data_IF_530345238114
#
_entry.id   IF_530345238114
#
_cell.length_a   1.000
_cell.length_b   1.000
_cell.length_c   1.000
_cell.angle_alpha   90.00
_cell.angle_beta   90.00
_cell.angle_gamma   90.00
#
_symmetry.space_group_name_H-M   'P 1'
#
loop_
_entity.id
_entity.type
_entity.pdbx_description
1 polymer ?
#
# COMPACT_ATOMS: atom_id res chain seq x y z
N UNK A 1 8.39 -4.62 5.75
CA UNK A 1 7.09 -4.41 6.02
C UNK A 1 5.99 -5.61 4.93
N UNK A 2 6.55 -6.23 4.46
CA UNK A 2 6.28 -7.55 4.09
C UNK A 2 7.37 -8.50 3.35
N UNK A 3 6.82 -9.92 3.73
CA UNK A 3 7.72 -10.70 4.15
C UNK A 3 6.97 -11.88 3.30
N UNK A 4 7.40 -12.71 2.12
CA UNK A 4 7.17 -13.77 1.47
C UNK A 4 8.14 -14.66 0.65
N UNK A 5 8.75 -16.23 1.80
CA UNK A 5 9.44 -16.52 1.58
C UNK A 5 9.33 -17.53 0.11
N UNK A 6 10.40 -17.39 -0.93
CA UNK A 6 10.36 -17.33 -2.18
C UNK A 6 9.83 -16.72 -3.22
N UNK A 7 9.58 -15.88 -2.86
CA UNK A 7 8.85 -14.67 -3.86
C UNK A 7 10.10 -14.11 -4.62
N UNK A 8 10.12 -13.68 -5.89
CA UNK A 8 10.88 -13.33 -6.77
C UNK A 8 10.74 -11.91 -6.48
N UNK A 9 9.77 -10.90 -6.58
CA UNK A 9 10.03 -9.58 -6.77
C UNK A 9 8.68 -9.40 -5.44
N UNK A 10 8.70 -7.98 -5.33
CA UNK A 10 7.38 -7.66 -4.12
C UNK A 10 7.20 -6.06 -4.44
N UNK A 11 6.38 -5.88 -4.88
CA UNK A 11 5.74 -4.69 -5.05
C UNK A 11 4.27 -4.09 -3.81
N UNK A 12 4.93 -2.94 -3.08
CA UNK A 12 4.07 -2.04 -2.29
C UNK A 12 3.65 -0.39 -2.70
N UNK A 13 2.12 -0.67 -2.66
CA UNK A 13 1.58 0.41 -3.12
C UNK A 13 1.12 0.78 -1.80
N UNK A 14 1.49 2.23 -1.15
CA UNK A 14 0.75 2.65 -0.24
C UNK A 14 0.19 3.64 -0.66
N UNK A 15 -1.62 4.23 -0.28
CA UNK A 15 -2.25 4.82 -1.24
C UNK A 15 -3.38 5.81 -0.14
N UNK A 16 -2.82 6.94 0.32
CA UNK A 16 -3.61 7.94 0.93
C UNK A 16 -5.01 8.19 0.64
N UNK A 17 -5.97 8.15 1.12
CA UNK A 17 -7.55 7.97 0.65
C UNK A 17 -8.43 9.22 1.55
N UNK A 18 -9.04 9.84 0.99
CA UNK A 18 -10.17 10.58 1.99
C UNK A 18 -11.54 10.57 1.68
N UNK A 19 -12.25 10.14 2.74
CA UNK A 19 -13.38 10.23 2.83
C UNK A 19 -14.29 11.49 1.85
N UNK A 20 -14.63 11.24 1.07
CA UNK A 20 -16.03 12.11 0.51
C UNK A 20 -17.09 12.01 0.17
N UNK A 21 -18.18 12.73 0.28
CA UNK A 21 -19.73 12.10 -0.43
C UNK A 21 -19.66 10.81 -0.27
N UNK A 22 -18.98 10.08 1.17
CA UNK A 22 -19.58 9.22 1.29
C UNK A 22 -19.17 7.75 1.04
N UNK A 23 -17.53 7.91 0.33
CA UNK A 23 -16.70 7.18 -0.01
C UNK A 23 -14.93 7.61 -0.21
N UNK A 24 -14.44 6.89 -0.40
CA UNK A 24 -13.14 7.36 -0.15
C UNK A 24 -12.49 7.37 -1.54
N UNK A 25 -11.65 8.31 -1.55
CA UNK A 25 -10.68 8.92 -3.31
C UNK A 25 -9.56 9.31 -3.03
N UNK A 26 -8.39 8.61 -4.30
CA UNK A 26 -7.31 8.84 -3.88
C UNK A 26 -6.67 10.21 -3.72
N UNK A 27 -5.69 10.69 -2.68
CA UNK A 27 -5.27 11.93 -2.37
C UNK A 27 -4.08 11.85 -3.00
N UNK A 28 -3.41 10.36 -2.91
CA UNK A 28 -1.77 10.52 -3.17
C UNK A 28 -1.28 9.05 -2.95
N UNK A 29 -0.59 8.61 -3.71
CA UNK A 29 0.21 6.79 -3.53
C UNK A 29 1.82 7.26 -3.92
N UNK A 30 2.15 5.93 -3.13
CA UNK A 30 3.51 5.81 -3.64
C UNK A 30 3.54 3.95 -3.69
N UNK A 31 4.92 3.68 -4.84
CA UNK A 31 5.15 2.71 -5.00
C UNK A 31 6.38 1.71 -4.86
N UNK A 32 6.91 0.93 -4.08
CA UNK A 32 8.07 -0.22 -4.12
C UNK A 32 8.05 -1.19 -4.40
N UNK A 33 9.34 -1.40 -5.96
CA UNK A 33 9.35 -2.74 -6.64
C UNK A 33 10.77 -3.03 -5.55
N UNK A 34 10.58 -4.23 -5.29
CA UNK A 34 11.95 -5.04 -4.62
C UNK A 34 12.30 -5.91 -5.22
N UNK A 35 13.77 -6.48 -5.75
CA UNK A 35 13.61 -7.96 -6.55
C UNK A 35 14.09 -8.85 -5.34
N UNK A 36 13.26 -9.47 -3.99
CA UNK A 36 13.89 -9.66 -2.78
C UNK A 36 12.53 -10.53 -2.16
N UNK A 37 12.48 -11.39 -0.98
CA UNK A 37 11.53 -11.77 -0.60
C UNK A 37 11.44 -11.20 0.99
N UNK A 38 11.68 -9.92 0.68
CA UNK A 38 11.14 -8.91 2.13
C UNK A 38 11.05 -7.51 1.47
N UNK A 39 10.30 -6.32 1.75
CA UNK A 39 10.07 -5.37 1.91
C UNK A 39 10.22 -4.01 2.98
N UNK A 40 10.55 -3.53 2.74
CA UNK A 40 10.06 -2.45 4.04
C UNK A 40 9.90 -1.05 3.29
N UNK A 41 8.69 -1.05 3.25
CA UNK A 41 7.98 0.66 2.68
C UNK A 41 7.50 1.39 3.74
N UNK A 42 8.27 2.79 4.15
CA UNK A 42 7.78 3.37 4.72
C UNK A 42 7.38 4.91 3.79
N UNK A 43 5.86 5.45 4.10
CA UNK A 43 5.85 6.50 3.36
C UNK A 43 4.77 7.36 4.68
N UNK A 44 5.11 8.62 4.23
CA UNK A 44 4.58 9.50 5.25
C UNK A 44 4.16 10.41 4.69
N UNK A 45 2.67 10.86 4.90
CA UNK A 45 1.95 12.07 4.30
C UNK A 45 1.46 13.28 5.25
N UNK A 46 1.81 14.38 4.36
CA UNK A 46 1.47 15.43 4.90
C UNK A 46 -0.19 15.66 4.67
N UNK A 47 -1.29 15.97 5.54
CA UNK A 47 -2.22 16.18 5.24
C UNK A 47 -2.98 17.51 5.86
N UNK A 48 -3.17 18.37 4.41
CA UNK A 48 -3.21 19.71 4.78
C UNK A 48 -4.55 20.31 4.98
N UNK A 49 -5.75 19.40 5.11
CA UNK A 49 -7.07 19.66 5.39
C UNK A 49 -7.11 19.09 6.64
N UNK A 50 -8.81 19.11 7.26
CA UNK A 50 -8.99 18.14 8.01
C UNK A 50 -10.16 16.67 7.49
N UNK A 51 -10.62 16.13 8.26
CA UNK A 51 -11.75 15.04 7.21
C UNK A 51 -11.35 13.24 8.03
N UNK A 52 -11.64 12.64 7.19
CA UNK A 52 -11.50 11.34 7.31
C UNK A 52 -10.22 10.47 6.60
N UNK A 53 -9.35 9.99 6.78
CA UNK A 53 -8.28 9.36 5.94
C UNK A 53 -8.68 8.23 6.73
N UNK A 54 -7.76 7.50 5.48
CA UNK A 54 -7.51 6.25 5.36
C UNK A 54 -6.27 5.30 4.63
N UNK A 55 -5.43 4.90 5.06
CA UNK A 55 -4.44 4.21 4.68
C UNK A 55 -4.54 2.94 3.56
N UNK A 56 -4.47 2.42 2.30
CA UNK A 56 -4.56 1.31 1.64
C UNK A 56 -3.66 1.00 1.38
N UNK A 57 -2.72 -0.32 2.07
CA UNK A 57 -2.16 -0.54 1.47
C UNK A 57 -1.95 -2.22 0.56
N UNK A 58 -1.37 -1.94 -0.57
CA UNK A 58 -1.69 -2.91 -1.50
C UNK A 58 -0.45 -3.72 -1.49
N UNK A 59 0.10 -5.20 -1.22
CA UNK A 59 0.52 -5.93 -1.33
C UNK A 59 0.75 -6.67 -2.92
N UNK A 60 1.69 -7.08 -3.40
CA UNK A 60 1.96 -7.62 -4.86
C UNK A 60 3.04 -8.24 -4.48
N UNK A 61 2.93 -9.86 -4.97
CA UNK A 61 4.42 -10.58 -4.75
C UNK A 61 4.56 -11.83 -5.54
N UNK A 62 5.62 -11.61 -6.87
CA UNK A 62 5.66 -12.40 -7.39
C UNK A 62 6.58 -13.97 -7.03
N UNK A 63 5.67 -15.00 -7.18
CA UNK A 63 6.70 -16.66 -6.99
C UNK A 63 5.69 -17.55 -8.06
N UNK A 64 6.92 -18.00 -8.49
CA UNK A 64 7.19 -19.22 -9.69
C UNK A 64 5.94 -18.51 -10.83
N UNK A 65 6.69 -17.32 -11.15
CA UNK A 65 5.36 -16.75 -12.72
C UNK A 65 4.51 -16.43 -11.85
N UNK A 66 3.86 -16.59 -10.65
CA UNK A 66 2.47 -16.49 -10.71
C UNK A 66 1.97 -15.50 -9.66
N UNK A 67 1.68 -13.89 -9.60
CA UNK A 67 1.10 -12.84 -9.20
C UNK A 67 0.13 -13.23 -8.18
N UNK A 68 0.36 -12.86 -6.80
CA UNK A 68 -0.60 -12.82 -5.59
C UNK A 68 -0.40 -11.54 -4.92
N UNK A 69 -1.51 -11.00 -4.62
CA UNK A 69 -1.74 -9.74 -3.68
C UNK A 69 -2.51 -9.64 -2.71
N UNK A 70 -2.09 -8.76 -1.87
CA UNK A 70 -3.29 -8.84 -0.87
C UNK A 70 -3.27 -7.30 -0.44
N UNK A 71 -4.56 -7.04 0.06
CA UNK A 71 -4.96 -5.43 0.34
C UNK A 71 -5.29 -4.91 2.27
N UNK A 72 -4.62 -3.74 2.62
CA UNK A 72 -4.96 -3.99 4.00
C UNK A 72 -5.64 -2.56 3.50
N UNK A 73 -6.53 -2.00 4.96
CA UNK A 73 -6.82 -0.81 4.70
C UNK A 73 -6.38 -0.46 6.36
N UNK A 74 -6.00 1.08 6.90
CA UNK A 74 -5.95 1.33 8.30
C UNK A 74 -6.57 2.68 8.17
N UNK A 75 -7.46 2.96 9.01
CA UNK A 75 -7.98 3.86 9.89
C UNK A 75 -6.91 5.12 10.23
N UNK A 76 -7.09 6.43 9.45
CA UNK A 76 -6.36 7.89 10.33
C UNK A 76 -7.68 8.70 10.69
N UNK A 77 -7.53 8.57 11.83
CA UNK A 77 -8.49 10.09 12.17
C UNK A 77 -7.68 11.18 13.06
#
# INVERSE_FOLDING_TARGET
LANRAGASSITSTITLQKKSSGSYKKVTSASKTVYDDQINHIKYFSIASSGTYRIKVTISYKEDGVTRGNTYYKSMS
#
